data_IF_390040509020
#
_entry.id   IF_390040509020
#
_cell.length_a   1.000
_cell.length_b   1.000
_cell.length_c   1.000
_cell.angle_alpha   90.00
_cell.angle_beta   90.00
_cell.angle_gamma   90.00
#
_symmetry.space_group_name_H-M   'P 1'
#
loop_
_entity.id
_entity.type
_entity.pdbx_description
1 polymer ?
#
# COMPACT_ATOMS: atom_id res chain seq x y z
N UNK A 1 13.32 12.97 32.43
CA UNK A 1 12.65 11.77 32.14
C UNK A 1 13.66 11.38 31.42
N UNK A 2 13.97 10.42 31.39
CA UNK A 2 15.01 9.57 30.69
C UNK A 2 14.71 8.03 30.55
N UNK A 3 15.50 7.38 29.77
CA UNK A 3 15.06 6.34 28.99
C UNK A 3 15.34 5.24 29.49
N UNK A 4 14.39 4.24 29.05
CA UNK A 4 14.59 3.03 28.90
C UNK A 4 14.94 1.63 29.70
N UNK A 5 14.63 1.46 29.79
CA UNK A 5 14.41 -0.68 31.02
C UNK A 5 13.79 -1.42 30.23
N UNK A 6 14.15 -2.38 29.14
CA UNK A 6 15.03 -3.58 29.27
C UNK A 6 14.43 -4.82 30.00
N UNK A 7 13.79 -5.52 28.87
CA UNK A 7 13.12 -6.48 29.72
C UNK A 7 14.45 -7.79 29.97
N UNK A 8 14.29 -8.46 31.75
CA UNK A 8 14.77 -8.63 32.34
C UNK A 8 14.64 -10.81 31.70
N UNK A 9 15.71 -11.11 31.22
CA UNK A 9 15.67 -12.42 30.95
C UNK A 9 16.43 -13.13 31.76
N UNK A 10 15.97 -14.08 32.59
CA UNK A 10 16.25 -14.84 33.74
C UNK A 10 16.58 -15.63 32.95
N UNK A 11 17.94 -16.35 32.61
CA UNK A 11 19.11 -17.22 32.67
C UNK A 11 19.30 -18.29 34.33
N UNK A 12 18.41 -19.57 34.25
CA UNK A 12 18.71 -20.59 35.16
C UNK A 12 19.74 -21.40 34.35
N UNK A 13 20.82 -21.24 35.82
CA UNK A 13 22.00 -22.45 35.42
C UNK A 13 21.55 -23.79 35.16
N UNK A 14 21.80 -24.56 34.08
CA UNK A 14 21.87 -26.03 33.91
C UNK A 14 23.19 -26.32 34.22
N UNK A 15 23.32 -27.18 35.42
CA UNK A 15 23.93 -27.98 36.14
C UNK A 15 25.14 -28.59 34.97
N UNK A 16 26.31 -28.89 35.11
CA UNK A 16 27.39 -29.62 34.50
C UNK A 16 27.81 -30.75 35.18
N UNK A 17 27.20 -32.04 35.34
CA UNK A 17 27.56 -32.96 35.52
C UNK A 17 26.58 -34.02 34.93
N UNK A 18 26.37 -35.04 34.12
CA UNK A 18 26.82 -36.15 33.82
C UNK A 18 26.96 -36.87 32.57
N UNK A 19 28.33 -37.94 32.44
CA UNK A 19 29.47 -38.62 32.09
C UNK A 19 28.66 -39.73 31.82
N UNK A 20 28.15 -40.00 31.20
CA UNK A 20 27.55 -41.53 30.00
C UNK A 20 26.18 -41.00 29.01
N UNK A 21 27.08 -40.79 27.71
CA UNK A 21 26.26 -40.86 26.74
C UNK A 21 27.31 -41.61 25.61
N UNK A 22 26.55 -43.15 25.31
CA UNK A 22 27.27 -43.59 24.80
C UNK A 22 27.22 -43.25 23.58
N UNK A 23 28.73 -43.69 22.40
CA UNK A 23 28.45 -42.95 20.84
C UNK A 23 28.42 -44.33 20.55
N UNK A 24 27.05 -44.30 19.93
CA UNK A 24 25.90 -44.43 18.88
C UNK A 24 26.12 -43.33 17.71
N UNK A 25 27.07 -44.42 17.01
CA UNK A 25 27.39 -43.15 15.47
C UNK A 25 26.25 -44.01 14.73
N UNK A 26 25.03 -42.44 14.38
CA UNK A 26 24.67 -43.26 13.21
C UNK A 26 24.66 -43.06 11.88
N UNK A 27 23.78 -44.14 11.13
CA UNK A 27 24.97 -44.24 9.54
C UNK A 27 24.54 -43.11 8.57
N UNK A 28 25.72 -42.89 7.87
CA UNK A 28 25.73 -41.72 7.10
C UNK A 28 24.38 -41.69 6.62
N UNK A 29 23.27 -40.39 5.74
CA UNK A 29 23.11 -39.99 6.02
C UNK A 29 23.54 -40.24 3.99
N UNK A 30 22.46 -40.01 3.10
CA UNK A 30 22.57 -39.55 1.83
C UNK A 30 22.69 -38.17 1.93
N UNK A 31 24.05 -37.65 1.33
CA UNK A 31 24.49 -35.87 1.14
C UNK A 31 23.00 -36.22 0.35
N UNK A 32 21.97 -35.58 0.21
CA UNK A 32 21.33 -35.19 -0.84
C UNK A 32 21.96 -33.44 -1.45
N UNK A 33 22.54 -33.46 -2.65
CA UNK A 33 22.93 -32.70 -3.50
C UNK A 33 21.69 -31.25 -2.87
N UNK A 34 22.43 -30.15 -2.51
CA UNK A 34 21.32 -28.70 -2.84
C UNK A 34 20.79 -28.50 -4.36
N UNK A 35 19.82 -29.07 -3.99
CA UNK A 35 19.08 -28.99 -5.60
C UNK A 35 18.95 -27.35 -5.39
N UNK A 36 19.73 -26.77 -6.23
CA UNK A 36 19.76 -25.09 -6.90
C UNK A 36 18.59 -25.10 -7.74
N UNK A 37 17.10 -25.13 -7.22
CA UNK A 37 16.89 -24.22 -7.62
C UNK A 37 15.20 -23.33 -7.16
N UNK A 38 16.12 -22.42 -6.12
CA UNK A 38 15.33 -21.33 -5.74
C UNK A 38 14.92 -20.03 -6.66
N UNK A 39 15.71 -20.20 -7.34
CA UNK A 39 15.09 -18.75 -7.91
C UNK A 39 14.03 -17.87 -7.29
N UNK A 40 14.31 -16.57 -6.91
CA UNK A 40 13.23 -15.99 -5.81
C UNK A 40 12.65 -15.68 -7.03
N UNK A 41 10.99 -15.63 -6.14
CA UNK A 41 9.90 -15.29 -6.97
C UNK A 41 10.02 -14.03 -7.69
N UNK A 42 10.13 -13.91 -8.85
CA UNK A 42 10.07 -12.35 -9.72
C UNK A 42 8.75 -11.73 -8.68
N UNK A 43 9.44 -10.78 -8.30
CA UNK A 43 9.13 -9.43 -7.67
C UNK A 43 7.93 -8.76 -7.98
N UNK A 44 6.75 -8.40 -8.26
CA UNK A 44 6.31 -7.63 -9.51
C UNK A 44 6.85 -6.22 -9.00
N UNK A 45 6.78 -5.56 -10.22
CA UNK A 45 7.67 -4.08 -9.77
C UNK A 45 6.18 -2.74 -9.13
N UNK A 46 6.55 -2.77 -8.27
CA UNK A 46 6.11 -1.73 -7.30
C UNK A 46 4.90 -1.02 -8.08
N UNK A 47 3.37 -0.50 -8.43
CA UNK A 47 2.78 -0.41 -9.33
C UNK A 47 2.63 1.55 -8.88
N UNK A 48 3.15 2.22 -10.11
CA UNK A 48 3.07 3.80 -9.61
C UNK A 48 1.39 4.33 -9.58
N UNK A 49 1.45 4.81 -8.23
CA UNK A 49 0.58 5.02 -7.87
C UNK A 49 0.34 6.88 -7.95
N UNK A 50 0.99 7.56 -8.43
CA UNK A 50 0.74 8.93 -8.31
C UNK A 50 -0.50 9.27 -9.39
N UNK A 51 -1.03 10.59 -9.06
CA UNK A 51 -2.03 10.94 -9.61
C UNK A 51 -2.06 12.08 -10.16
N UNK A 52 -2.58 12.61 -11.19
CA UNK A 52 -1.93 13.87 -11.98
C UNK A 52 -3.58 14.62 -12.38
N UNK A 53 -3.90 16.08 -11.80
CA UNK A 53 -5.05 16.47 -12.08
C UNK A 53 -5.04 17.41 -13.74
N UNK A 54 -5.61 16.64 -14.80
CA UNK A 54 -5.68 17.86 -16.27
C UNK A 54 -5.22 19.15 -16.07
N UNK A 55 -6.44 19.64 -15.41
CA UNK A 55 -6.87 21.07 -15.83
C UNK A 55 -7.14 21.56 -14.56
N UNK A 56 -5.86 21.88 -13.71
CA UNK A 56 -5.32 21.72 -12.43
C UNK A 56 -6.36 23.33 -11.69
N UNK A 57 -6.51 24.22 -12.40
CA UNK A 57 -6.73 25.74 -12.35
C UNK A 57 -8.16 25.64 -10.45
N UNK A 58 -8.90 24.99 -10.87
CA UNK A 58 -9.89 24.98 -9.80
C UNK A 58 -10.45 24.02 -9.61
N UNK A 59 -9.22 22.95 -9.20
CA UNK A 59 -9.44 21.47 -8.33
C UNK A 59 -8.44 21.11 -7.30
N UNK A 60 -9.35 21.08 -6.27
CA UNK A 60 -8.79 21.19 -4.64
C UNK A 60 -8.87 19.61 -4.29
N UNK A 61 -7.53 19.49 -3.91
CA UNK A 61 -7.16 17.92 -3.49
C UNK A 61 -7.63 17.94 -1.63
N UNK A 62 -8.16 17.09 -0.46
CA UNK A 62 -8.71 17.21 0.44
C UNK A 62 -8.96 16.02 0.94
N UNK A 63 -8.31 15.80 2.45
CA UNK A 63 -8.51 14.71 3.46
C UNK A 63 -9.89 14.87 4.23
N UNK A 64 -10.73 14.44 3.72
CA UNK A 64 -11.58 14.04 4.74
C UNK A 64 -11.57 13.86 6.50
N UNK A 65 -11.55 14.77 7.08
CA UNK A 65 -11.46 14.69 8.51
C UNK A 65 -12.49 14.47 10.07
N UNK A 66 -13.73 15.30 8.77
CA UNK A 66 -15.08 15.24 10.10
C UNK A 66 -15.83 13.66 9.98
N UNK A 67 -16.77 14.05 10.20
CA UNK A 67 -17.49 13.18 10.89
C UNK A 67 -18.93 12.96 9.95
N UNK A 68 -18.76 14.26 9.44
CA UNK A 68 -20.09 14.66 8.46
C UNK A 68 -20.37 13.93 7.43
N UNK A 69 -21.85 13.39 7.03
CA UNK A 69 -21.60 12.68 5.72
C UNK A 69 -21.72 13.40 4.22
N UNK A 70 -20.26 13.32 3.24
CA UNK A 70 -20.21 14.10 2.53
C UNK A 70 -20.61 12.87 1.45
N UNK A 71 -20.85 13.01 0.24
CA UNK A 71 -21.13 12.20 -0.44
C UNK A 71 -20.51 12.93 -1.83
N UNK A 72 -20.30 11.51 -3.37
CA UNK A 72 -19.82 12.07 -4.33
C UNK A 72 -20.87 12.40 -5.19
N UNK A 73 -20.33 14.08 -5.75
CA UNK A 73 -21.62 13.97 -6.68
C UNK A 73 -21.62 13.07 -7.92
N UNK A 74 -20.42 12.67 -8.20
CA UNK A 74 -21.15 11.01 -9.19
C UNK A 74 -21.53 9.79 -8.95
N UNK A 75 -22.06 9.30 -9.70
CA UNK A 75 -22.74 7.46 -9.52
C UNK A 75 -21.95 6.75 -10.93
N UNK A 76 -22.16 5.47 -10.40
CA UNK A 76 -21.42 4.60 -11.45
C UNK A 76 -22.45 4.32 -12.74
N UNK A 77 -22.82 3.74 -13.53
CA UNK A 77 -23.80 3.15 -14.62
C UNK A 77 -23.90 1.77 -13.93
N UNK A 78 -25.41 1.90 -13.65
CA UNK A 78 -25.98 0.99 -13.00
C UNK A 78 -26.00 1.53 -11.45
N UNK A 79 -25.57 2.19 -10.79
CA UNK A 79 -25.72 2.69 -9.17
C UNK A 79 -26.80 3.60 -8.82
N UNK A 80 -27.56 2.84 -8.35
CA UNK A 80 -28.58 4.27 -7.27
C UNK A 80 -28.31 5.02 -6.50
N UNK A 81 -27.50 5.04 -6.39
CA UNK A 81 -26.53 5.71 -4.78
C UNK A 81 -25.63 6.23 -5.45
N UNK A 82 -25.19 7.27 -4.51
CA UNK A 82 -24.03 7.89 -4.60
C UNK A 82 -23.36 7.32 -3.29
N UNK A 83 -21.64 7.65 -3.51
CA UNK A 83 -20.62 7.06 -2.64
C UNK A 83 -20.32 7.79 -1.98
N UNK A 84 -20.58 7.66 -0.31
CA UNK A 84 -20.42 8.16 0.75
C UNK A 84 -18.98 8.16 0.80
N UNK A 85 -18.26 9.49 1.28
CA UNK A 85 -16.72 9.97 1.14
C UNK A 85 -16.43 9.60 2.62
N UNK A 86 -15.49 8.82 3.56
CA UNK A 86 -15.42 8.31 4.32
C UNK A 86 -14.10 9.10 5.10
N UNK A 87 -14.19 9.63 6.89
CA UNK A 87 -13.05 9.83 7.06
C UNK A 87 -11.67 9.17 6.91
N UNK A 88 -10.85 9.99 6.26
CA UNK A 88 -9.38 9.67 6.14
C UNK A 88 -9.38 9.24 4.74
N UNK A 89 -10.53 9.57 3.69
CA UNK A 89 -10.63 9.37 2.33
C UNK A 89 -10.05 10.59 1.99
N UNK A 90 -9.46 10.38 0.65
CA UNK A 90 -8.91 11.34 -0.04
C UNK A 90 -9.91 11.80 -1.02
N UNK A 91 -10.10 13.28 -1.18
CA UNK A 91 -10.98 13.42 -2.23
C UNK A 91 -10.76 14.76 -3.10
N UNK A 92 -11.46 15.10 -4.38
CA UNK A 92 -11.22 16.30 -5.59
C UNK A 92 -12.66 17.03 -5.49
N UNK A 93 -12.44 18.49 -5.11
CA UNK A 93 -13.13 19.57 -5.01
C UNK A 93 -12.66 19.85 -5.92
N UNK A 94 -14.45 20.75 -6.83
CA UNK A 94 -14.52 21.77 -7.68
C UNK A 94 -15.79 22.93 -7.25
N UNK A 95 -15.11 23.52 -6.86
CA UNK A 95 -16.56 24.63 -5.65
C UNK A 95 -17.10 24.02 -4.89
N UNK A 96 -18.56 23.38 -5.31
CA UNK A 96 -19.70 22.85 -4.45
C UNK A 96 -19.61 21.00 -4.63
N UNK A 97 -18.94 20.78 -6.06
CA UNK A 97 -18.93 19.75 -6.30
C UNK A 97 -17.60 18.41 -6.02
N UNK A 98 -18.14 17.48 -4.98
CA UNK A 98 -17.23 16.55 -4.14
C UNK A 98 -16.94 15.45 -5.45
N UNK A 99 -15.58 14.85 -5.19
CA UNK A 99 -15.41 13.58 -6.17
C UNK A 99 -14.07 12.21 -4.92
N UNK A 100 -14.78 10.93 -4.97
CA UNK A 100 -14.09 10.31 -4.56
C UNK A 100 -12.73 10.32 -5.99
N UNK A 101 -12.11 8.98 -5.31
CA UNK A 101 -10.30 9.72 -6.51
C UNK A 101 -11.50 8.18 -7.32
N UNK A 102 -12.06 7.06 -6.79
CA UNK A 102 -12.19 6.54 -8.41
C UNK A 102 -13.34 6.95 -9.70
N UNK A 103 -14.38 7.77 -8.97
CA UNK A 103 -15.50 8.80 -9.65
C UNK A 103 -14.28 9.94 -10.68
N UNK A 104 -13.24 10.08 -10.03
CA UNK A 104 -12.35 11.52 -10.63
C UNK A 104 -11.41 11.03 -11.29
N UNK A 105 -11.35 9.77 -11.34
CA UNK A 105 -10.07 8.64 -12.43
C UNK A 105 -11.10 8.52 -13.42
N UNK A 106 -12.27 7.89 -13.12
CA UNK A 106 -12.96 7.68 -14.41
C UNK A 106 -13.79 8.62 -15.33
N UNK A 107 -13.85 9.85 -14.77
CA UNK A 107 -14.50 10.96 -15.10
C UNK A 107 -13.36 11.75 -16.00
N UNK A 108 -11.81 11.29 -16.12
CA UNK A 108 -10.98 12.14 -16.42
C UNK A 108 -10.30 13.14 -15.69
N UNK A 109 -11.24 13.52 -14.60
CA UNK A 109 -11.02 14.76 -13.54
C UNK A 109 -9.54 14.19 -13.34
N UNK A 110 -8.83 13.40 -12.82
CA UNK A 110 -7.87 12.45 -12.55
C UNK A 110 -6.98 11.86 -13.67
N UNK A 111 -5.69 11.62 -13.19
CA UNK A 111 -5.23 10.67 -14.39
C UNK A 111 -4.21 10.27 -13.69
N UNK A 112 -3.65 8.84 -14.24
CA UNK A 112 -2.07 8.20 -13.79
C UNK A 112 -1.02 8.92 -14.85
N UNK A 113 -1.59 8.96 -16.04
CA UNK A 113 -0.79 9.19 -16.77
C UNK A 113 -0.05 10.39 -16.92
N UNK A 114 1.53 10.11 -16.33
CA UNK A 114 2.46 11.00 -15.91
C UNK A 114 2.71 12.29 -16.54
N UNK A 115 2.88 11.70 -18.29
CA UNK A 115 3.03 12.71 -19.49
C UNK A 115 1.79 13.31 -19.91
N UNK A 116 0.89 13.34 -19.24
CA UNK A 116 -0.72 13.82 -19.67
C UNK A 116 -0.36 15.08 -20.51
N UNK A 117 -0.03 16.06 -19.83
CA UNK A 117 0.36 17.21 -19.98
C UNK A 117 1.28 17.87 -20.80
N UNK A 118 1.97 16.87 -21.28
CA UNK A 118 3.15 17.21 -22.66
C UNK A 118 2.36 16.31 -23.86
N UNK A 119 1.88 15.24 -23.75
CA UNK A 119 0.94 14.84 -24.67
C UNK A 119 -0.01 15.54 -25.50
N UNK A 120 -0.91 16.57 -24.73
CA UNK A 120 -1.36 17.52 -24.85
C UNK A 120 -0.96 18.27 -26.28
N UNK A 121 -1.04 18.45 -27.81
CA UNK A 121 -0.77 18.90 -28.65
C UNK A 121 -1.44 20.53 -28.28
N UNK A 122 -1.58 21.22 -28.37
CA UNK A 122 -2.24 22.61 -28.74
C UNK A 122 -2.76 22.25 -29.91
N UNK A 123 -4.53 22.12 -29.51
CA UNK A 123 -4.79 22.24 -31.44
C UNK A 123 -4.90 23.63 -31.52
N UNK A 124 -4.13 23.80 -33.11
CA UNK A 124 -4.17 25.04 -33.64
C UNK A 124 -5.68 25.93 -33.90
N UNK A 125 -5.65 26.89 -32.80
CA UNK A 125 -7.17 27.43 -33.77
C UNK A 125 -7.26 28.25 -34.73
#
# INVERSE_FOLDING_TARGET
MSARSFYSRQWEAIDMDDPSITNDEPPAEPTAEPSADSTPPAVDPIPDTRLYVPDHEDWQVHIKRDSERHFCYAKHPGEDWFHLLLSGEIYVARQDEKYCLRCALRMGFLTEDRLYCQHRVPKKR
#
